data_IF_372831070532
#
_entry.id   IF_372831070532
#
_cell.length_a   1.000
_cell.length_b   1.000
_cell.length_c   1.000
_cell.angle_alpha   90.00
_cell.angle_beta   90.00
_cell.angle_gamma   90.00
#
_symmetry.space_group_name_H-M   'P 1'
#
loop_
_entity.id
_entity.type
_entity.pdbx_description
1 polymer ?
#
# COMPACT_ATOMS: atom_id res chain seq x y z
N UNK A 1 -2.73 -34.84 -6.85
CA UNK A 1 -3.72 -33.00 -6.74
C UNK A 1 -3.63 -32.98 -8.09
N UNK A 2 -5.78 -32.79 -8.55
CA UNK A 2 -5.33 -32.08 -9.89
C UNK A 2 -5.36 -30.98 -9.57
N UNK A 3 -4.46 -30.04 -10.33
CA UNK A 3 -4.16 -28.47 -9.90
C UNK A 3 -5.26 -28.25 -10.45
N UNK A 4 -6.14 -26.92 -10.05
CA UNK A 4 -7.36 -25.94 -10.35
C UNK A 4 -7.08 -25.23 -11.66
N UNK A 5 -7.60 -25.58 -12.23
CA UNK A 5 -7.60 -24.79 -13.70
C UNK A 5 -7.41 -23.27 -13.47
N UNK A 6 -6.30 -22.61 -13.92
CA UNK A 6 -5.96 -21.20 -13.86
C UNK A 6 -7.27 -20.33 -14.49
N UNK A 7 -7.67 -19.48 -13.51
CA UNK A 7 -8.79 -18.23 -14.16
C UNK A 7 -8.06 -17.05 -14.22
N UNK A 8 -7.77 -16.39 -15.85
CA UNK A 8 -7.19 -15.12 -15.68
C UNK A 8 -8.18 -14.23 -15.64
N UNK A 9 -8.01 -13.09 -14.92
CA UNK A 9 -8.68 -11.78 -14.63
C UNK A 9 -8.69 -11.31 -16.27
N UNK A 10 -9.98 -11.05 -16.54
CA UNK A 10 -10.75 -10.05 -17.81
C UNK A 10 -10.15 -8.66 -17.56
N UNK A 11 -10.06 -8.49 -18.41
CA UNK A 11 -9.26 -6.53 -18.88
C UNK A 11 -10.38 -5.93 -18.38
N UNK A 12 -11.77 -5.88 -18.22
CA UNK A 12 -12.77 -5.56 -17.07
C UNK A 12 -12.50 -6.02 -15.45
N UNK A 13 -12.09 -6.66 -15.50
CA UNK A 13 -11.83 -7.14 -13.91
C UNK A 13 -10.42 -6.19 -13.36
N UNK A 14 -9.61 -6.37 -13.89
CA UNK A 14 -8.13 -5.93 -14.37
C UNK A 14 -8.47 -4.04 -13.97
N UNK A 15 -9.35 -3.78 -14.85
CA UNK A 15 -9.63 -1.95 -14.89
C UNK A 15 -10.10 -1.97 -13.80
N UNK A 16 -11.30 -2.68 -13.27
CA UNK A 16 -12.37 -2.38 -11.86
C UNK A 16 -10.82 -2.45 -10.71
N UNK A 17 -10.20 -3.56 -10.60
CA UNK A 17 -9.13 -3.66 -9.90
C UNK A 17 -8.20 -2.27 -9.51
N UNK A 18 -7.85 -1.71 -10.67
CA UNK A 18 -7.63 -0.25 -11.05
C UNK A 18 -8.21 0.77 -10.19
N UNK A 19 -9.36 1.19 -10.52
CA UNK A 19 -10.49 1.58 -10.09
C UNK A 19 -10.26 1.99 -8.49
N UNK A 20 -10.43 0.59 -7.83
CA UNK A 20 -10.42 0.58 -6.53
C UNK A 20 -9.18 0.73 -5.52
N UNK A 21 -8.11 0.37 -6.64
CA UNK A 21 -6.75 1.04 -5.72
C UNK A 21 -6.26 2.54 -5.92
N UNK A 22 -6.87 3.24 -6.97
CA UNK A 22 -7.61 4.80 -6.76
C UNK A 22 -8.22 5.11 -6.00
N UNK A 23 -9.31 4.53 -5.85
CA UNK A 23 -10.11 5.09 -4.65
C UNK A 23 -9.79 5.00 -3.18
N UNK A 24 -9.29 3.64 -3.04
CA UNK A 24 -8.36 3.51 -2.20
C UNK A 24 -7.16 4.23 -1.05
N UNK A 25 -6.29 4.72 -2.61
CA UNK A 25 -5.32 5.33 -2.30
C UNK A 25 -5.71 7.02 -1.84
N UNK A 26 -7.23 7.48 -2.53
CA UNK A 26 -7.33 8.79 -2.05
C UNK A 26 -7.50 8.47 -0.66
N UNK A 27 -8.38 7.46 -0.36
CA UNK A 27 -9.30 7.59 0.84
C UNK A 27 -7.91 7.22 2.30
N UNK A 28 -7.02 6.41 2.02
CA UNK A 28 -6.20 6.20 3.08
C UNK A 28 -5.19 7.72 3.14
N UNK A 29 -4.83 8.14 1.68
CA UNK A 29 -4.35 9.46 2.30
C UNK A 29 -5.72 10.66 2.91
N UNK A 30 -6.50 10.16 2.77
CA UNK A 30 -7.50 11.01 3.64
C UNK A 30 -7.84 11.85 3.08
N UNK A 31 -7.49 12.04 1.22
CA UNK A 31 -8.58 13.14 0.33
C UNK A 31 -9.40 12.42 -0.07
N UNK A 32 -10.30 12.07 0.51
CA UNK A 32 -11.95 11.66 0.16
C UNK A 32 -12.59 11.11 1.62
N UNK A 33 -13.77 11.03 1.96
CA UNK A 33 -14.28 10.32 2.99
C UNK A 33 -14.77 9.37 2.44
N UNK A 34 -15.01 8.11 3.32
CA UNK A 34 -16.19 7.05 3.03
C UNK A 34 -16.98 6.88 2.05
N UNK A 35 -18.06 8.06 2.48
CA UNK A 35 -19.50 7.99 1.69
C UNK A 35 -18.95 8.59 0.85
N UNK A 36 -17.53 8.87 -0.11
CA UNK A 36 -17.37 8.79 -1.58
C UNK A 36 -17.04 7.31 -1.86
N UNK A 37 -16.40 6.44 -1.23
CA UNK A 37 -16.12 5.10 -1.50
C UNK A 37 -17.71 4.45 -1.97
N UNK A 38 -18.17 4.64 -0.64
CA UNK A 38 -19.65 3.90 -0.94
C UNK A 38 -20.31 4.79 -2.21
N UNK A 39 -20.44 5.69 -2.73
CA UNK A 39 -20.77 7.01 -4.17
C UNK A 39 -20.21 6.00 -5.05
N UNK A 40 -19.16 5.14 -5.10
CA UNK A 40 -18.69 4.91 -6.04
C UNK A 40 -18.66 3.20 -6.61
N UNK A 41 -18.81 2.53 -5.47
CA UNK A 41 -18.86 1.30 -5.20
C UNK A 41 -20.20 0.35 -4.78
N UNK A 42 -20.91 1.60 -4.17
CA UNK A 42 -22.14 0.82 -3.46
C UNK A 42 -21.94 0.29 -2.26
N UNK A 43 -23.00 -0.36 -1.41
CA UNK A 43 -22.74 -0.77 -0.27
C UNK A 43 -22.16 -1.74 0.17
N UNK A 44 -20.77 -1.66 1.01
CA UNK A 44 -20.46 -2.80 1.38
C UNK A 44 -20.60 -3.25 2.07
N UNK A 45 -20.53 -4.75 2.58
CA UNK A 45 -20.69 -5.63 3.96
C UNK A 45 -19.37 -4.88 5.04
N UNK A 46 -20.30 -4.56 6.33
CA UNK A 46 -19.35 -4.00 7.62
C UNK A 46 -19.54 -5.52 8.18
N UNK A 47 -18.32 -5.59 8.73
CA UNK A 47 -17.89 -6.41 9.73
C UNK A 47 -17.15 -5.56 11.35
N UNK A 48 -17.87 -5.78 12.19
CA UNK A 48 -17.59 -4.60 13.68
C UNK A 48 -17.84 -6.07 14.61
N UNK A 49 -17.16 -6.07 15.17
CA UNK A 49 -17.60 -6.98 16.21
C UNK A 49 -16.53 -6.28 17.64
N UNK A 50 -17.62 -6.92 18.86
CA UNK A 50 -16.88 -6.31 20.26
C UNK A 50 -16.13 -7.22 20.22
N UNK A 51 -14.67 -6.78 20.86
CA UNK A 51 -13.30 -7.19 21.28
C UNK A 51 -12.29 -7.58 20.00
N UNK A 52 -13.11 -6.98 18.75
CA UNK A 52 -12.27 -6.95 17.63
C UNK A 52 -11.44 -5.55 17.26
N UNK A 53 -10.12 -5.79 16.78
CA UNK A 53 -9.44 -3.83 16.80
C UNK A 53 -9.96 -3.47 15.53
N UNK A 54 -10.42 -4.31 14.46
CA UNK A 54 -10.92 -3.34 13.33
C UNK A 54 -12.01 -2.97 12.89
N UNK A 55 -12.75 -2.56 12.30
CA UNK A 55 -13.46 -2.23 11.71
C UNK A 55 -13.57 -2.36 10.29
N UNK A 56 -14.11 -3.37 9.47
CA UNK A 56 -13.50 -3.74 8.66
C UNK A 56 -15.25 -3.69 7.39
N UNK A 57 -14.68 -2.75 6.03
CA UNK A 57 -15.65 -2.94 4.86
C UNK A 57 -15.74 -3.62 3.61
N UNK A 58 -16.09 -4.64 3.85
CA UNK A 58 -15.82 -5.55 2.69
C UNK A 58 -16.22 -5.28 1.29
N UNK A 59 -15.87 -5.68 0.20
CA UNK A 59 -16.49 -5.72 -1.68
C UNK A 59 -16.19 -7.09 -1.87
N UNK A 60 -16.76 -8.58 -2.42
CA UNK A 60 -16.34 -9.45 -2.87
C UNK A 60 -17.36 -8.82 -4.35
N UNK A 61 -16.22 -9.40 -5.07
CA UNK A 61 -16.72 -9.06 -6.37
C UNK A 61 -16.28 -10.51 -7.69
N UNK A 62 -17.63 -10.41 -8.55
CA UNK A 62 -17.28 -11.94 -9.60
C UNK A 62 -16.70 -13.00 -9.61
N UNK A 63 -17.90 -13.69 -8.75
CA UNK A 63 -17.50 -15.21 -8.50
C UNK A 63 -15.66 -15.26 -7.27
N UNK A 64 -15.84 -14.80 -6.74
CA UNK A 64 -14.47 -14.60 -6.03
C UNK A 64 -13.26 -14.03 -6.62
N UNK A 65 -13.20 -13.64 -7.73
CA UNK A 65 -11.94 -12.77 -8.62
C UNK A 65 -11.29 -11.98 -7.44
N UNK A 66 -11.95 -11.39 -6.70
CA UNK A 66 -10.58 -10.52 -5.60
C UNK A 66 -12.00 -9.85 -4.72
N UNK A 67 -11.67 -9.71 -3.38
CA UNK A 67 -11.77 -8.97 -2.37
C UNK A 67 -11.42 -7.82 -1.84
N UNK A 68 -11.92 -7.09 -1.50
CA UNK A 68 -11.51 -5.79 -1.29
C UNK A 68 -12.19 -5.11 -0.04
N UNK A 69 -10.75 -4.68 0.66
CA UNK A 69 -11.25 -3.91 2.17
C UNK A 69 -10.61 -2.90 2.34
N UNK A 70 -11.73 -1.93 3.18
CA UNK A 70 -11.32 -0.77 4.01
C UNK A 70 -11.60 -0.90 5.49
N UNK A 71 -10.38 -0.58 6.20
CA UNK A 71 -10.20 -1.22 7.72
C UNK A 71 -10.21 -0.05 8.24
N UNK A 72 -10.78 0.03 9.75
CA UNK A 72 -10.61 1.21 9.93
C UNK A 72 -9.55 0.36 12.28
N UNK A 73 -9.10 1.60 12.77
CA UNK A 73 -8.45 0.72 13.55
C UNK A 73 -8.85 1.63 14.65
N UNK A 74 -10.10 0.94 15.82
CA UNK A 74 -10.35 1.48 16.69
C UNK A 74 -9.86 1.84 18.03
N UNK A 75 -8.19 1.32 18.43
CA UNK A 75 -7.57 1.36 19.34
C UNK A 75 -6.82 2.78 19.11
N UNK A 76 -6.30 2.90 18.07
CA UNK A 76 -5.96 4.32 17.30
C UNK A 76 -6.91 5.75 16.88
N UNK A 77 -7.73 6.03 18.27
CA UNK A 77 -9.13 7.33 17.88
C UNK A 77 -8.40 8.75 17.42
N UNK A 78 -8.54 9.40 16.73
CA UNK A 78 -8.91 10.48 16.36
C UNK A 78 -10.14 11.15 16.22
N UNK A 79 -10.49 12.38 17.21
CA UNK A 79 -11.57 12.68 17.61
C UNK A 79 -12.77 11.78 18.25
N UNK A 80 -12.50 10.97 18.65
CA UNK A 80 -13.28 10.17 19.26
C UNK A 80 -14.04 8.87 18.22
N UNK A 81 -13.16 8.96 17.11
CA UNK A 81 -13.47 7.96 15.47
C UNK A 81 -12.89 7.17 15.57
N UNK A 82 -13.17 5.83 15.34
CA UNK A 82 -11.80 4.95 14.75
C UNK A 82 -10.74 6.18 13.76
N UNK A 83 -9.67 5.48 14.06
CA UNK A 83 -8.89 5.71 12.76
C UNK A 83 -8.94 4.93 11.38
N UNK A 84 -8.29 5.82 10.51
CA UNK A 84 -8.35 4.99 8.69
C UNK A 84 -6.73 4.24 8.98
N UNK A 85 -6.79 2.89 8.62
CA UNK A 85 -6.00 1.67 9.11
C UNK A 85 -5.29 1.22 7.25
N UNK A 86 -6.27 0.72 6.79
CA UNK A 86 -5.57 0.13 5.45
C UNK A 86 -6.67 -0.55 4.65
N UNK A 87 -6.70 0.35 3.29
CA UNK A 87 -7.10 -0.11 2.17
C UNK A 87 -6.34 -1.79 1.43
N UNK A 88 -6.64 -2.60 1.65
CA UNK A 88 -6.06 -4.03 0.87
C UNK A 88 -7.12 -4.68 -0.40
N UNK A 89 -6.22 -5.23 -1.17
CA UNK A 89 -6.82 -6.24 -2.02
C UNK A 89 -6.39 -7.76 -2.34
N UNK A 90 -7.09 -8.76 -2.07
CA UNK A 90 -6.81 -10.04 -2.74
C UNK A 90 -7.02 -10.19 -4.12
N UNK A 91 -6.34 -10.57 -4.60
CA UNK A 91 -6.92 -11.49 -5.69
C UNK A 91 -7.28 -12.70 -5.78
N UNK A 92 -8.29 -13.47 -6.23
CA UNK A 92 -8.81 -14.84 -5.44
C UNK A 92 -8.87 -15.05 -3.89
N UNK A 93 -8.63 -16.57 -3.93
CA UNK A 93 -8.09 -16.55 -2.97
C UNK A 93 -6.67 -16.33 -2.00
N UNK A 94 -6.19 -15.01 -2.87
CA UNK A 94 -4.82 -14.13 -2.56
C UNK A 94 -3.69 -15.77 -3.15
N UNK A 95 -2.68 -15.45 -2.13
CA UNK A 95 -1.05 -16.26 -2.70
C UNK A 95 -1.58 -17.22 -3.10
N UNK A 96 -2.08 -18.28 -2.70
CA UNK A 96 -2.98 -19.86 -2.96
C UNK A 96 -4.08 -20.02 -4.26
N UNK A 97 -4.68 -18.79 -4.34
CA UNK A 97 -5.95 -18.85 -5.15
C UNK A 97 -5.36 -19.18 -7.02
N UNK A 98 -6.18 -19.67 -7.65
CA UNK A 98 -6.18 -20.12 -9.03
C UNK A 98 -6.62 -18.99 -9.75
N UNK A 99 -7.30 -17.56 -8.95
CA UNK A 99 -7.23 -16.44 -10.11
C UNK A 99 -5.97 -15.68 -10.46
N UNK A 100 -5.73 -15.28 -11.31
CA UNK A 100 -4.47 -14.49 -11.67
C UNK A 100 -4.42 -13.44 -12.84
N UNK A 101 -3.60 -12.33 -12.29
CA UNK A 101 -3.79 -10.86 -13.25
C UNK A 101 -2.59 -10.98 -14.26
N UNK A 102 -2.53 -9.97 -14.70
CA UNK A 102 -1.33 -9.74 -16.01
C UNK A 102 -1.36 -7.94 -15.53
N UNK A 103 -0.99 -7.58 -14.55
CA UNK A 103 -0.52 -6.50 -13.74
C UNK A 103 0.44 -5.98 -13.72
N UNK A 104 1.81 -5.45 -14.82
CA UNK A 104 3.25 -5.21 -14.40
C UNK A 104 3.37 -4.38 -12.73
N UNK A 105 4.45 -4.93 -12.21
CA UNK A 105 4.42 -3.87 -11.04
C UNK A 105 4.95 -2.67 -11.86
N UNK A 106 5.32 -2.03 -12.48
CA UNK A 106 5.49 -1.02 -13.01
C UNK A 106 4.52 -0.01 -13.54
N UNK A 107 2.97 -0.63 -13.53
CA UNK A 107 1.67 0.03 -12.94
C UNK A 107 1.61 0.81 -12.25
N UNK A 108 1.87 0.64 -10.99
CA UNK A 108 2.24 1.22 -9.09
C UNK A 108 2.81 2.78 -9.56
N UNK A 109 4.10 2.45 -10.88
CA UNK A 109 4.85 3.85 -10.72
C UNK A 109 4.08 5.23 -11.24
N UNK A 110 3.00 4.50 -11.75
CA UNK A 110 2.20 5.88 -12.64
C UNK A 110 1.45 6.81 -11.70
N UNK A 111 0.96 6.13 -10.68
CA UNK A 111 -0.26 6.18 -9.55
C UNK A 111 1.10 7.65 -8.69
N UNK A 112 1.85 7.89 -8.99
CA UNK A 112 2.38 9.39 -7.63
C UNK A 112 2.93 8.50 -6.34
N UNK A 113 3.01 7.45 -6.84
CA UNK A 113 4.37 6.80 -5.66
C UNK A 113 5.27 6.41 -5.62
N UNK A 114 6.37 7.04 -4.77
CA UNK A 114 7.50 6.89 -4.62
C UNK A 114 8.00 5.83 -4.39
N UNK A 115 9.19 4.70 -4.69
CA UNK A 115 9.64 3.08 -4.77
C UNK A 115 10.50 3.33 -3.63
N UNK A 116 10.14 2.57 -2.15
CA UNK A 116 11.16 2.55 -1.20
C UNK A 116 12.29 2.30 -1.29
N UNK A 117 13.29 3.35 -0.89
CA UNK A 117 14.61 2.94 -0.85
C UNK A 117 15.33 3.37 0.57
N UNK A 118 15.96 1.82 1.12
CA UNK A 118 15.93 2.07 2.18
C UNK A 118 17.41 2.96 3.05
N UNK A 119 17.58 3.65 3.62
CA UNK A 119 18.48 5.10 3.82
C UNK A 119 18.18 6.55 3.18
N UNK A 120 17.37 6.47 2.20
CA UNK A 120 16.68 7.46 1.71
C UNK A 120 15.80 8.28 2.79
N UNK A 121 15.82 9.84 2.57
CA UNK A 121 15.31 10.43 3.49
C UNK A 121 14.09 11.25 3.33
N UNK A 122 12.72 10.39 3.95
CA UNK A 122 11.43 10.85 3.69
C UNK A 122 10.83 12.43 3.44
N UNK A 123 11.54 12.91 4.37
CA UNK A 123 10.95 14.59 4.79
C UNK A 123 12.31 15.42 4.80
N UNK A 124 13.22 14.91 4.67
CA UNK A 124 14.71 15.61 4.77
C UNK A 124 15.22 15.11 6.28
N UNK A 125 14.95 14.31 7.53
CA UNK A 125 15.13 13.96 8.65
C UNK A 125 15.26 12.25 8.70
N UNK A 126 14.05 12.27 8.33
CA UNK A 126 13.80 10.43 8.69
C UNK A 126 14.06 9.76 7.95
N UNK A 127 14.67 8.83 7.64
CA UNK A 127 14.90 7.83 7.26
C UNK A 127 14.25 6.46 6.89
N UNK A 128 13.98 5.94 5.59
CA UNK A 128 13.22 5.19 4.99
C UNK A 128 13.84 3.92 5.56
N UNK A 129 13.11 2.84 5.80
CA UNK A 129 13.57 1.78 6.30
C UNK A 129 12.93 0.30 5.82
N UNK A 130 11.96 0.22 4.81
CA UNK A 130 11.88 -0.65 4.11
C UNK A 130 12.96 -0.67 2.47
N UNK A 131 12.53 -1.28 1.79
CA UNK A 131 13.34 -1.71 0.43
C UNK A 131 12.43 -1.72 -0.32
N UNK A 132 12.42 -1.25 -1.68
CA UNK A 132 11.30 -1.36 -3.13
C UNK A 132 10.87 -3.15 -3.03
N UNK A 133 12.11 -3.68 -3.32
CA UNK A 133 12.00 -4.99 -3.37
C UNK A 133 12.17 -6.29 -2.41
N UNK A 134 10.96 -7.03 -1.73
CA UNK A 134 11.19 -7.59 -0.58
C UNK A 134 10.93 -8.77 -1.28
N UNK A 135 12.09 -9.91 -1.17
CA UNK A 135 11.69 -11.33 -1.00
C UNK A 135 10.98 -12.08 -0.30
N UNK A 136 9.29 -11.70 0.24
CA UNK A 136 8.88 -12.14 1.11
C UNK A 136 8.47 -13.04 1.50
N UNK A 137 8.23 -14.47 0.25
CA UNK A 137 8.13 -15.79 -0.10
C UNK A 137 8.99 -16.89 0.48
N UNK A 138 10.87 -15.72 0.57
CA UNK A 138 12.21 -16.67 0.75
C UNK A 138 12.08 -16.07 2.41
N UNK A 139 11.69 -15.06 2.84
CA UNK A 139 12.15 -14.71 4.22
C UNK A 139 10.60 -15.28 4.97
N UNK A 140 9.70 -15.75 4.63
CA UNK A 140 8.60 -16.29 5.54
C UNK A 140 8.88 -17.32 6.01
N UNK A 141 9.79 -17.36 7.14
CA UNK A 141 9.65 -19.05 8.12
C UNK A 141 8.35 -19.50 7.95
N UNK A 142 7.32 -19.23 8.29
CA UNK A 142 5.76 -19.60 8.30
C UNK A 142 5.56 -20.79 7.04
N UNK A 143 5.69 -20.62 6.54
CA UNK A 143 5.68 -21.61 5.01
C UNK A 143 4.21 -20.95 4.44
N UNK A 144 4.02 -19.60 4.38
CA UNK A 144 2.88 -19.02 4.22
C UNK A 144 2.56 -18.70 3.23
N UNK A 145 3.46 -18.17 2.43
CA UNK A 145 4.15 -17.79 1.37
C UNK A 145 5.00 -18.59 0.81
N UNK A 146 4.84 -19.12 -0.80
CA UNK A 146 5.59 -19.67 -1.88
C UNK A 146 6.77 -18.60 -1.95
N UNK A 147 7.40 -19.79 -1.97
CA UNK A 147 8.98 -19.02 -2.19
C UNK A 147 9.66 -18.17 -3.21
N UNK A 148 8.37 -18.05 -4.16
CA UNK A 148 8.96 -16.92 -5.67
C UNK A 148 7.81 -16.47 -5.15
N UNK A 149 7.06 -15.78 -3.91
CA UNK A 149 6.10 -14.34 -3.64
C UNK A 149 7.03 -13.38 -3.46
N UNK A 150 6.71 -11.75 -3.55
CA UNK A 150 7.97 -10.88 -3.44
C UNK A 150 6.95 -9.93 -3.18
N UNK A 151 7.06 -8.60 -2.52
CA UNK A 151 6.23 -7.43 -2.52
C UNK A 151 6.99 -6.22 -3.10
N UNK A 152 6.46 -5.41 -3.37
CA UNK A 152 7.22 -4.18 -4.11
C UNK A 152 6.52 -3.16 -3.25
N UNK A 153 7.48 -2.85 -2.74
CA UNK A 153 7.09 -1.52 -1.47
C UNK A 153 7.14 -0.10 -1.73
N UNK A 154 6.13 0.66 -1.68
CA UNK A 154 5.86 2.29 -1.85
C UNK A 154 5.53 2.56 -1.17
N UNK A 155 5.93 4.32 -1.14
CA UNK A 155 5.07 5.30 -0.07
C UNK A 155 4.62 6.38 -0.97
N UNK A 156 3.19 6.71 -0.54
CA UNK A 156 2.32 8.02 -1.09
C UNK A 156 3.19 9.01 -0.59
N UNK A 157 4.26 10.34 -1.49
CA UNK A 157 4.60 11.51 -1.00
C UNK A 157 3.56 12.65 -0.02
N UNK A 158 3.56 12.58 1.24
CA UNK A 158 2.78 13.07 2.04
C UNK A 158 3.24 14.55 1.76
N UNK A 159 2.04 15.65 2.43
CA UNK A 159 2.84 17.18 2.67
C UNK A 159 3.02 17.11 4.42
N UNK A 160 3.99 17.98 4.29
CA UNK A 160 5.18 18.21 5.57
C UNK A 160 4.00 18.75 7.17
N UNK A 161 2.94 18.95 6.75
CA UNK A 161 2.11 18.57 7.33
C UNK A 161 0.98 18.00 8.14
N UNK A 162 1.24 17.17 6.92
CA UNK A 162 0.78 15.10 7.74
C UNK A 162 0.72 14.57 8.71
N UNK A 163 -0.26 14.11 9.64
CA UNK A 163 -0.25 13.93 10.89
C UNK A 163 0.67 11.52 10.83
N UNK A 164 0.36 11.50 9.45
CA UNK A 164 0.70 10.44 8.84
C UNK A 164 1.63 10.20 7.68
N UNK A 165 2.21 9.18 7.80
CA UNK A 165 2.74 8.27 6.37
C UNK A 165 1.67 7.44 6.00
N UNK A 166 1.71 7.05 4.57
CA UNK A 166 1.62 6.16 3.66
C UNK A 166 2.04 5.20 3.11
N UNK A 167 2.02 3.64 3.29
CA UNK A 167 2.95 2.89 2.84
C UNK A 167 2.01 1.93 1.83
N UNK A 168 2.97 1.17 1.14
CA UNK A 168 1.56 0.54 0.04
C UNK A 168 2.66 -0.52 -0.17
N UNK A 169 2.42 -2.02 -0.22
CA UNK A 169 2.74 -2.92 -0.26
C UNK A 169 2.21 -3.87 -1.40
N UNK A 170 2.45 -4.23 -2.85
CA UNK A 170 2.21 -5.23 -3.80
C UNK A 170 2.90 -6.40 -4.23
N UNK A 171 2.01 -7.72 -3.83
CA UNK A 171 2.54 -8.49 -3.49
C UNK A 171 1.87 -9.70 -4.79
N UNK A 172 3.21 -10.26 -5.52
CA UNK A 172 3.46 -10.05 -6.62
C UNK A 172 3.72 -12.24 -6.83
N UNK A 173 3.52 -13.21 -7.57
CA UNK A 173 3.72 -14.36 -8.22
C UNK A 173 4.89 -13.89 -9.26
N UNK A 174 5.93 -14.95 -9.41
CA UNK A 174 6.87 -14.32 -10.13
C UNK A 174 7.76 -15.79 -10.65
N UNK A 175 8.39 -15.66 -11.11
CA UNK A 175 9.53 -16.98 -11.29
C UNK A 175 11.41 -15.95 -11.33
N UNK A 176 11.92 -16.86 -10.65
CA UNK A 176 13.29 -16.65 -10.07
C UNK A 176 14.18 -17.16 -11.81
N UNK A 177 14.81 -16.61 -12.12
CA UNK A 177 15.52 -17.09 -12.71
C UNK A 177 17.04 -17.80 -12.89
N UNK A 178 17.33 -17.96 -11.56
CA UNK A 178 18.36 -18.86 -11.33
C UNK A 178 17.21 -19.05 -9.58
N UNK A 179 17.63 -20.87 -9.03
CA UNK A 179 17.19 -21.30 -7.76
C UNK A 179 18.45 -21.16 -6.71
N UNK A 180 19.57 -20.86 -7.56
CA UNK A 180 20.91 -20.60 -7.09
C UNK A 180 21.40 -19.37 -6.81
N UNK A 181 20.73 -18.04 -7.71
CA UNK A 181 20.84 -16.84 -7.15
C UNK A 181 20.39 -16.43 -6.28
N UNK A 182 21.01 -15.13 -5.88
CA UNK A 182 20.76 -13.98 -5.05
C UNK A 182 19.36 -13.72 -5.57
N UNK A 183 18.44 -13.56 -3.95
CA UNK A 183 16.82 -13.17 -4.46
C UNK A 183 16.97 -11.39 -4.77
N UNK A 184 17.29 -10.82 -5.79
CA UNK A 184 17.30 -9.52 -5.97
C UNK A 184 16.18 -9.51 -7.66
N UNK A 185 15.73 -8.19 -7.78
CA UNK A 185 14.95 -7.72 -8.59
C UNK A 185 15.25 -8.20 -10.36
N UNK A 186 16.34 -8.20 -10.30
CA UNK A 186 16.98 -8.56 -11.66
C UNK A 186 17.00 -9.97 -11.84
N UNK A 187 16.53 -11.12 -10.88
CA UNK A 187 16.56 -12.18 -10.88
C UNK A 187 15.37 -12.61 -10.81
N UNK A 188 14.14 -11.29 -10.88
CA UNK A 188 12.98 -12.19 -10.75
C UNK A 188 12.35 -11.65 -12.05
N UNK A 189 11.52 -12.86 -13.06
CA UNK A 189 11.10 -12.63 -14.00
C UNK A 189 9.38 -12.65 -13.49
N UNK A 190 8.82 -11.73 -15.17
CA UNK A 190 7.72 -11.94 -15.33
C UNK A 190 6.23 -11.13 -14.19
N UNK A 191 6.64 -10.10 -13.11
CA UNK A 191 5.72 -9.74 -11.97
C UNK A 191 4.60 -8.75 -12.62
N UNK A 192 4.11 -10.11 -13.01
CA UNK A 192 2.61 -9.08 -13.44
C UNK A 192 1.66 -10.02 -13.28
N UNK A 193 1.36 -11.28 -12.37
CA UNK A 193 0.50 -11.93 -11.66
C UNK A 193 0.89 -11.10 -9.78
N UNK A 194 -0.07 -10.39 -9.86
CA UNK A 194 -0.30 -9.52 -8.84
C UNK A 194 -1.35 -10.84 -8.16
N UNK A 195 -0.79 -10.81 -6.61
CA UNK A 195 -2.04 -11.68 -5.39
C UNK A 195 -2.59 -11.18 -4.41
N UNK A 196 -2.28 -9.70 -3.98
CA UNK A 196 -2.62 -9.04 -3.19
C UNK A 196 -1.89 -7.70 -3.46
N UNK A 197 -2.49 -6.36 -2.28
CA UNK A 197 -1.69 -5.03 -2.09
C UNK A 197 -2.68 -5.05 -0.98
N UNK A 198 -1.65 -3.80 -0.34
CA UNK A 198 -1.83 -3.01 1.04
C UNK A 198 -1.38 -1.94 1.03
N UNK A 199 -2.52 -0.74 0.81
CA UNK A 199 -1.91 0.53 1.53
C UNK A 199 -2.56 1.29 2.81
N UNK A 200 -1.25 1.03 3.57
CA UNK A 200 -1.67 1.79 4.98
C UNK A 200 -1.41 2.95 5.38
N UNK A 201 -1.97 3.29 6.09
CA UNK A 201 -1.78 4.89 7.09
C UNK A 201 -1.25 4.53 8.10
N UNK A 202 -0.16 5.00 8.71
CA UNK A 202 0.99 4.96 9.87
C UNK A 202 1.35 5.70 10.45
N UNK A 203 0.31 6.60 11.15
CA UNK A 203 0.41 7.79 12.02
C UNK A 203 1.36 7.60 13.16
N UNK A 204 2.07 9.01 12.45
CA UNK A 204 3.55 9.15 13.18
C UNK A 204 3.44 9.34 14.78
N UNK A 205 4.35 8.99 15.45
CA UNK A 205 4.98 9.35 16.54
C UNK A 205 5.13 10.49 17.07
N UNK A 206 5.00 11.28 18.43
CA UNK A 206 5.24 12.53 18.50
C UNK A 206 6.90 12.79 18.09
N UNK A 207 7.79 12.24 18.55
CA UNK A 207 9.07 12.07 17.81
C UNK A 207 9.31 12.59 16.55
N UNK A 208 8.67 11.54 15.92
CA UNK A 208 8.66 11.72 13.81
C UNK A 208 7.82 12.99 13.71
N UNK A 209 6.61 13.34 14.43
CA UNK A 209 6.26 14.71 14.22
C UNK A 209 7.05 15.65 14.12
N UNK A 210 7.93 15.95 15.77
CA UNK A 210 8.91 16.94 15.94
C UNK A 210 9.59 17.06 14.53
N UNK A 211 10.23 15.97 14.01
CA UNK A 211 11.61 15.53 13.31
C UNK A 211 10.83 16.31 12.28
N UNK A 212 9.67 15.63 11.60
CA UNK A 212 9.06 16.11 10.54
C UNK A 212 8.61 18.15 10.43
N UNK A 213 8.38 18.91 11.52
CA UNK A 213 7.98 19.97 11.61
C UNK A 213 9.54 20.69 11.55
N UNK A 214 10.59 19.43 12.39
CA UNK A 214 11.85 20.90 12.22
C UNK A 214 12.56 20.38 11.10
N UNK A 215 12.03 19.27 9.95
CA UNK A 215 12.55 19.61 8.72
C UNK A 215 11.80 20.68 7.88
N UNK A 216 10.81 20.57 7.86
CA UNK A 216 9.63 21.82 7.50
C UNK A 216 10.12 22.98 8.33
N UNK A 217 10.45 23.18 8.84
CA UNK A 217 11.15 24.75 9.16
C UNK A 217 12.72 25.36 8.48
N UNK A 218 13.30 23.88 8.42
CA UNK A 218 14.83 23.65 7.77
C UNK A 218 14.49 24.39 6.15
N UNK A 219 13.64 23.33 5.69
CA UNK A 219 13.26 24.03 4.45
C UNK A 219 12.94 25.05 4.01
N UNK A 220 11.83 25.54 5.04
CA UNK A 220 11.13 26.86 4.52
C UNK A 220 11.80 28.23 5.63
N UNK A 221 12.39 27.92 6.83
CA UNK A 221 12.94 28.78 7.30
C UNK A 221 14.52 29.51 6.56
N UNK A 222 14.75 28.74 6.09
CA UNK A 222 15.61 29.06 5.07
C UNK A 222 15.47 30.24 3.84
N UNK A 223 14.33 29.78 3.67
CA UNK A 223 13.32 30.78 2.85
C UNK A 223 12.91 31.87 3.17
N UNK A 224 12.91 32.39 4.50
CA UNK A 224 13.00 34.05 5.00
C UNK A 224 13.89 34.55 5.18
N UNK A 225 15.55 33.67 5.15
CA UNK A 225 16.26 34.72 5.11
C UNK A 225 16.81 34.86 4.25
N UNK A 226 15.95 34.92 2.63
CA UNK A 226 16.25 35.70 1.45
C UNK A 226 15.35 37.01 1.19
N UNK A 227 14.32 37.52 2.23
CA UNK A 227 14.15 38.37 1.75
C UNK A 227 14.36 40.13 2.68
N UNK A 228 15.43 39.14 3.68
CA UNK A 228 15.63 40.86 4.13
C UNK A 228 16.60 41.75 3.82
N UNK A 229 16.15 42.36 2.38
CA UNK A 229 16.64 43.24 1.48
C UNK A 229 15.82 44.75 2.65
N UNK A 230 15.90 45.09 3.55
CA UNK A 230 15.97 46.54 3.46
C UNK A 230 17.40 47.61 4.21
N UNK A 231 17.09 48.16 3.04
CA UNK A 231 18.15 49.69 3.52
C UNK A 231 19.41 50.01 2.30
N UNK A 232 19.51 51.16 1.47
CA UNK A 232 19.17 52.64 2.24
C UNK A 232 18.11 52.94 2.34
#
# INVERSE_FOLDING_TARGET
MQEKPVRMMTEAQQAKLMQFVCVGLEWVAGQIPFDEVVRTFGQPKKYDADGVRMIEYAYDFDDDTMSVTFSYDKLHQIDGKPSINTFGIKVGDGVGGDVYTNIPYETWDSLGLHRLARGELIDGMRTEMGDFFDPTGLRDISGWYPTNYVTFGYRLPMPLDSPFDVIAGFGYLGEWVSKKGDATLSNFRSAVNLRSLAIGRHYLTPEELQQRQLAKRQKYGEMNLCTGMVCP
#
